data_IF_681102877587
#
_entry.id   IF_681102877587
#
_cell.length_a   1.000
_cell.length_b   1.000
_cell.length_c   1.000
_cell.angle_alpha   90.00
_cell.angle_beta   90.00
_cell.angle_gamma   90.00
#
_symmetry.space_group_name_H-M   'P 1'
#
loop_
_entity.id
_entity.type
_entity.pdbx_description
1 polymer ?
#
# COMPACT_ATOMS: atom_id res chain seq x y z
N UNK A 1 0.46 13.63 9.99
CA UNK A 1 0.96 12.45 10.53
C UNK A 1 -0.09 11.78 10.44
N UNK A 2 -1.59 11.40 10.24
CA UNK A 2 -2.63 10.96 9.72
C UNK A 2 -2.30 11.29 8.10
N UNK A 3 -2.08 12.50 7.77
CA UNK A 3 -2.13 13.06 6.61
C UNK A 3 -1.16 11.84 5.62
N UNK A 4 0.38 12.03 5.94
CA UNK A 4 1.64 10.95 5.37
C UNK A 4 0.66 9.40 5.13
N UNK A 5 -0.10 8.99 6.00
CA UNK A 5 -0.08 8.15 6.21
C UNK A 5 -1.31 7.92 5.18
N UNK A 6 -2.62 8.64 5.17
CA UNK A 6 -3.47 8.50 4.10
C UNK A 6 -2.75 8.61 2.44
N UNK A 7 -1.86 9.60 2.60
CA UNK A 7 -1.79 9.78 1.48
C UNK A 7 -0.18 8.65 0.86
N UNK A 8 0.25 7.78 1.65
CA UNK A 8 0.94 6.63 1.27
C UNK A 8 0.29 5.59 0.96
N UNK A 9 -1.09 5.21 2.12
CA UNK A 9 -2.17 4.52 1.57
C UNK A 9 -2.74 5.16 -0.11
N UNK A 10 -2.85 5.81 -0.73
CA UNK A 10 -3.41 6.34 -1.99
C UNK A 10 -2.22 5.95 -2.66
N UNK A 11 -0.95 6.24 -2.65
CA UNK A 11 0.26 5.74 -3.53
C UNK A 11 -0.05 4.70 -3.82
N UNK A 12 0.27 3.56 -2.81
CA UNK A 12 -0.06 2.36 -2.74
C UNK A 12 -0.56 1.70 -3.89
N UNK A 13 -2.49 2.33 -2.99
CA UNK A 13 -3.54 1.37 -3.73
C UNK A 13 -2.73 2.19 -5.27
N UNK A 14 -2.53 2.89 -6.15
CA UNK A 14 -2.30 3.24 -7.23
C UNK A 14 -1.49 2.55 -7.77
N UNK A 15 -0.33 2.26 -6.97
CA UNK A 15 0.81 0.80 -7.78
C UNK A 15 0.21 -0.11 -7.69
N UNK A 16 -0.71 -0.73 -6.15
CA UNK A 16 -0.84 -2.22 -6.68
C UNK A 16 -2.25 -1.96 -7.90
N UNK A 17 -2.91 -1.36 -8.22
CA UNK A 17 -3.91 -1.41 -9.38
C UNK A 17 -2.94 -1.38 -10.45
N UNK A 18 -1.72 -0.44 -10.45
CA UNK A 18 -1.38 -0.59 -12.08
C UNK A 18 -0.44 -2.22 -11.69
N UNK A 19 0.13 -2.50 -10.59
CA UNK A 19 0.59 -3.71 -10.66
C UNK A 19 -0.12 -4.99 -11.39
N UNK A 20 -1.56 -4.95 -10.57
CA UNK A 20 -2.67 -5.29 -11.33
C UNK A 20 -2.95 -5.45 -12.78
N UNK A 21 -3.13 -4.42 -13.19
CA UNK A 21 -3.36 -4.30 -14.63
C UNK A 21 -2.50 -4.73 -15.47
N UNK A 22 -0.88 -4.69 -15.37
CA UNK A 22 -0.16 -5.30 -15.45
C UNK A 22 0.14 -6.63 -15.68
N UNK A 23 -0.28 -7.69 -15.01
CA UNK A 23 0.01 -8.45 -14.23
C UNK A 23 -0.46 -9.72 -15.30
N UNK A 24 0.77 -10.92 -15.58
CA UNK A 24 0.46 -11.52 -16.22
C UNK A 24 -0.36 -12.77 -16.28
N UNK A 25 -0.84 -13.26 -15.04
CA UNK A 25 -1.80 -13.91 -14.61
C UNK A 25 -3.04 -13.38 -14.08
N UNK A 26 -4.32 -14.15 -14.19
CA UNK A 26 -5.42 -13.72 -12.83
C UNK A 26 -4.86 -14.14 -11.72
N UNK A 27 -4.07 -14.94 -11.09
CA UNK A 27 -3.49 -15.40 -9.78
C UNK A 27 -2.78 -14.27 -9.37
N UNK A 28 -2.05 -13.53 -9.77
CA UNK A 28 -0.97 -12.24 -9.66
C UNK A 28 -2.06 -11.06 -9.52
N UNK A 29 -3.04 -11.24 -10.94
CA UNK A 29 -4.38 -10.08 -10.18
C UNK A 29 -4.70 -10.31 -8.93
N UNK A 30 -4.92 -11.38 -8.76
CA UNK A 30 -6.03 -11.21 -7.21
C UNK A 30 -5.23 -11.15 -6.43
N UNK A 31 -3.57 -11.60 -6.08
CA UNK A 31 -2.97 -10.78 -5.27
C UNK A 31 -2.53 -9.74 -5.02
N UNK A 32 -2.47 -8.54 -6.28
CA UNK A 32 -2.22 -7.05 -6.35
C UNK A 32 -3.74 -6.80 -5.82
N UNK A 33 -4.75 -7.06 -6.01
CA UNK A 33 -6.23 -6.86 -5.20
C UNK A 33 -6.69 -7.42 -4.39
N UNK A 34 -5.82 -7.92 -3.65
CA UNK A 34 -6.03 -8.68 -2.04
C UNK A 34 -5.42 -7.67 -1.11
N UNK A 35 -3.91 -7.04 -1.90
CA UNK A 35 -3.25 -6.20 -0.84
C UNK A 35 -3.84 -4.88 -1.08
N UNK A 36 -4.49 -3.98 -2.52
CA UNK A 36 -5.18 -3.20 -2.59
C UNK A 36 -6.43 -3.37 -0.97
N UNK A 37 -7.42 -4.01 -1.22
CA UNK A 37 -8.50 -4.85 0.16
C UNK A 37 -7.68 -4.46 1.38
N UNK A 38 -6.58 -5.29 1.72
CA UNK A 38 -5.75 -5.02 3.38
C UNK A 38 -5.75 -3.53 3.38
N UNK A 39 -4.91 -2.96 2.45
CA UNK A 39 -4.61 -1.29 2.35
C UNK A 39 -5.68 -0.52 2.83
N UNK A 40 -7.38 -0.70 2.32
CA UNK A 40 -8.38 0.30 2.55
C UNK A 40 -8.69 -0.26 3.88
N UNK A 41 -8.49 -0.84 4.26
CA UNK A 41 -9.32 -2.28 5.64
C UNK A 41 -8.12 -1.50 6.54
N UNK A 42 -6.98 -2.00 6.77
CA UNK A 42 -6.25 -1.08 7.74
C UNK A 42 -6.25 0.93 7.81
N UNK A 43 -6.46 1.17 6.74
CA UNK A 43 -6.74 3.14 6.46
C UNK A 43 -8.18 2.96 7.89
N UNK A 44 -8.78 2.28 7.34
CA UNK A 44 -10.09 2.33 8.27
C UNK A 44 -10.09 1.86 9.87
N UNK A 45 -9.04 0.66 10.06
CA UNK A 45 -8.78 0.47 11.32
C UNK A 45 -8.65 1.59 11.93
N UNK A 46 -7.14 1.55 11.60
CA UNK A 46 -6.37 2.76 12.02
C UNK A 46 -6.74 4.44 12.92
N UNK A 47 -6.96 4.49 14.48
CA UNK A 47 -7.54 5.73 14.72
C UNK A 47 -6.28 7.20 14.31
N UNK A 48 -7.46 8.19 13.95
CA UNK A 48 -6.33 8.85 13.70
C UNK A 48 -5.44 9.74 14.36
N UNK A 49 -5.85 9.30 15.64
CA UNK A 49 -5.31 9.88 17.08
C UNK A 49 -3.81 8.95 17.73
N UNK A 50 -3.83 7.61 17.18
CA UNK A 50 -2.78 6.61 18.01
C UNK A 50 -1.83 6.80 16.77
N UNK A 51 -0.71 7.78 17.30
CA UNK A 51 0.12 8.08 16.71
C UNK A 51 1.49 7.01 16.26
N UNK A 52 1.01 5.85 17.71
CA UNK A 52 2.44 4.90 17.58
C UNK A 52 1.60 4.13 15.83
N UNK A 53 0.50 3.47 16.28
CA UNK A 53 0.29 2.52 15.35
C UNK A 53 0.38 3.55 13.71
N UNK A 54 -0.27 4.66 13.38
CA UNK A 54 0.19 5.18 12.37
C UNK A 54 1.46 5.51 11.79
N UNK A 55 3.00 5.40 12.55
CA UNK A 55 4.56 5.51 12.54
C UNK A 55 4.35 4.43 11.82
N UNK A 56 3.80 3.40 12.47
CA UNK A 56 4.31 1.85 12.16
C UNK A 56 3.98 1.86 10.41
N UNK A 57 2.83 1.87 10.44
CA UNK A 57 2.18 1.85 9.13
C UNK A 57 3.33 2.83 7.82
N UNK A 58 3.04 3.65 8.49
CA UNK A 58 3.86 4.49 7.66
C UNK A 58 5.36 3.91 7.44
N UNK A 59 6.15 3.87 7.96
CA UNK A 59 7.60 3.00 8.22
C UNK A 59 7.42 1.81 7.22
N UNK A 60 6.22 0.72 7.39
CA UNK A 60 5.92 -0.18 6.35
C UNK A 60 5.35 -0.24 4.93
N UNK A 61 5.02 1.09 5.13
CA UNK A 61 4.19 1.31 3.51
C UNK A 61 5.44 1.81 2.85
N UNK A 62 6.11 3.09 3.62
CA UNK A 62 7.69 3.16 2.99
C UNK A 62 8.23 2.37 2.06
N UNK A 63 8.87 1.40 3.31
CA UNK A 63 9.77 0.29 2.77
C UNK A 63 9.00 -0.50 1.23
N UNK A 64 7.27 -0.41 1.63
CA UNK A 64 6.86 -1.66 0.23
C UNK A 64 6.71 -0.71 -0.73
N UNK A 65 6.34 0.61 -0.79
CA UNK A 65 6.85 1.73 -1.57
C UNK A 65 7.95 1.34 -2.57
N UNK A 66 9.41 1.72 -1.94
CA UNK A 66 10.51 1.73 -1.97
C UNK A 66 10.87 0.11 -2.26
N UNK A 67 10.35 -0.95 -2.35
CA UNK A 67 10.61 -2.39 -2.50
C UNK A 67 9.71 -2.33 -4.25
N UNK A 68 8.85 -1.90 -3.72
CA UNK A 68 7.57 -1.81 -5.97
C UNK A 68 8.46 -1.01 -6.72
N UNK A 69 9.40 0.27 -5.99
CA UNK A 69 10.26 1.33 -7.12
C UNK A 69 11.30 0.75 -7.55
N UNK A 70 12.05 0.34 -6.45
CA UNK A 70 13.42 -0.68 -6.84
C UNK A 70 13.34 -1.60 -7.45
N UNK A 71 12.07 -2.49 -7.61
CA UNK A 71 11.80 -3.15 -8.66
C UNK A 71 11.51 -3.08 -10.02
N UNK A 72 11.24 -1.52 -10.09
CA UNK A 72 11.23 -0.87 -11.96
C UNK A 72 12.41 -0.37 -12.61
N UNK A 73 13.69 -0.49 -11.57
CA UNK A 73 15.10 0.05 -12.68
C UNK A 73 15.81 -1.35 -12.54
N UNK A 74 15.47 -2.19 -12.53
CA UNK A 74 16.45 -4.01 -13.58
C UNK A 74 15.51 -3.88 -14.60
#
# INVERSE_FOLDING_TARGET
MYDTFAELATQLTGRYIRLSDTAPSAAERDQWWQKVLELRDTKRAVPAYDRAALMAHISQWEAELARLQGDHRG
#
